data_IF_248054313307
#
_entry.id   IF_248054313307
#
_cell.length_a   1.000
_cell.length_b   1.000
_cell.length_c   1.000
_cell.angle_alpha   90.00
_cell.angle_beta   90.00
_cell.angle_gamma   90.00
#
_symmetry.space_group_name_H-M   'P 1'
#
loop_
_entity.id
_entity.type
_entity.pdbx_description
1 polymer ?
#
# COMPACT_ATOMS: atom_id res chain seq x y z
N UNK A 1 -0.92 0.24 0.85
CA UNK A 1 -0.69 0.85 2.26
C UNK A 1 -1.36 1.66 2.61
N UNK A 2 -1.83 1.31 4.16
CA UNK A 2 -3.33 2.14 4.53
C UNK A 2 -2.73 3.61 4.63
N UNK A 3 -1.71 3.71 5.27
CA UNK A 3 -0.78 5.54 5.02
C UNK A 3 -0.87 5.91 3.84
N UNK A 4 -1.10 5.44 2.72
CA UNK A 4 -1.11 6.13 1.17
C UNK A 4 -2.36 7.06 1.45
N UNK A 5 -3.39 6.25 2.02
CA UNK A 5 -4.63 6.67 2.01
C UNK A 5 -4.60 7.86 3.04
N UNK A 6 -3.93 7.99 4.46
CA UNK A 6 -3.81 8.90 5.07
C UNK A 6 -2.89 8.22 6.52
N UNK A 7 -1.56 9.19 6.35
CA UNK A 7 -0.52 9.23 6.81
C UNK A 7 -1.01 8.61 8.86
N UNK A 8 -1.80 9.26 8.82
CA UNK A 8 -2.31 9.46 10.59
C UNK A 8 -2.88 8.06 10.82
N UNK A 9 -3.26 7.34 10.45
CA UNK A 9 -4.20 5.93 10.42
C UNK A 9 -4.07 5.22 11.35
N UNK A 10 -2.36 5.05 11.55
CA UNK A 10 -1.53 4.03 12.56
C UNK A 10 -0.70 5.02 13.88
N UNK A 11 -1.27 6.09 13.52
CA UNK A 11 -0.21 7.03 14.85
C UNK A 11 -0.70 6.67 16.03
N UNK A 12 -1.96 6.20 16.05
CA UNK A 12 -2.79 5.80 17.43
C UNK A 12 -2.82 4.67 17.81
N UNK A 13 -1.76 3.84 16.76
CA UNK A 13 -1.81 2.04 17.26
C UNK A 13 -0.23 1.89 17.13
N UNK A 14 0.70 2.32 18.11
CA UNK A 14 1.63 1.60 18.60
C UNK A 14 2.49 0.77 18.02
N UNK A 15 1.58 -0.56 18.57
CA UNK A 15 1.40 -1.78 18.15
C UNK A 15 1.54 -2.29 16.72
N UNK A 16 0.75 -1.58 15.75
CA UNK A 16 0.31 -1.91 14.37
C UNK A 16 1.59 -1.02 13.86
N UNK A 17 2.40 -0.12 14.24
CA UNK A 17 3.33 0.17 13.32
C UNK A 17 4.66 -0.44 13.94
N UNK A 18 4.91 -1.35 15.00
CA UNK A 18 5.97 -2.07 14.53
C UNK A 18 5.96 -3.12 14.15
N UNK A 19 4.50 -3.92 13.82
CA UNK A 19 4.27 -4.96 13.13
C UNK A 19 4.35 -4.50 11.47
N UNK A 20 4.36 -3.15 11.07
CA UNK A 20 3.99 -2.92 9.91
C UNK A 20 5.76 -2.32 9.65
N UNK A 21 6.45 -2.26 10.46
CA UNK A 21 7.74 -2.24 10.49
C UNK A 21 8.93 -3.68 10.11
N UNK A 22 8.09 -4.14 11.10
CA UNK A 22 8.46 -5.47 10.65
C UNK A 22 8.51 -6.35 9.51
N UNK A 23 7.33 -6.19 9.40
CA UNK A 23 6.40 -7.22 7.99
C UNK A 23 7.57 -6.48 6.67
N UNK A 24 7.45 -4.95 6.92
CA UNK A 24 8.30 -4.48 5.57
C UNK A 24 9.85 -4.71 5.41
N UNK A 25 10.40 -5.03 6.40
CA UNK A 25 11.07 -5.33 6.69
C UNK A 25 12.04 -6.96 6.42
N UNK A 26 10.82 -7.86 5.82
CA UNK A 26 11.23 -9.58 5.56
C UNK A 26 11.58 -9.29 3.58
N UNK A 27 12.67 -9.56 3.59
CA UNK A 27 13.18 -9.61 2.44
C UNK A 27 12.29 -9.55 0.88
N UNK A 28 11.42 -10.33 0.83
CA UNK A 28 10.59 -10.71 -0.18
C UNK A 28 9.44 -9.30 -0.22
N UNK A 29 8.87 -9.46 1.18
CA UNK A 29 7.88 -8.04 0.94
C UNK A 29 8.83 -6.89 0.69
N UNK A 30 9.84 -6.07 1.16
CA UNK A 30 10.88 -4.95 0.96
C UNK A 30 11.33 -5.11 -0.42
N UNK A 31 11.37 -5.71 -1.27
CA UNK A 31 11.64 -6.36 -2.52
C UNK A 31 10.17 -5.97 -3.28
N UNK A 32 9.49 -6.40 -2.88
CA UNK A 32 7.90 -5.99 -3.73
C UNK A 32 7.43 -4.71 -3.02
N UNK A 33 7.91 -3.75 -2.20
CA UNK A 33 7.90 -2.83 -2.00
C UNK A 33 8.58 -1.52 -2.65
N UNK A 34 9.55 -2.29 -2.84
CA UNK A 34 10.50 -1.54 -4.04
C UNK A 34 9.87 -0.93 -5.38
N UNK A 35 10.23 0.52 -6.12
CA UNK A 35 9.58 0.85 -7.08
C UNK A 35 10.32 -0.02 -8.11
N UNK A 36 8.87 -0.59 -9.45
CA UNK A 36 9.08 -1.28 -10.25
C UNK A 36 9.19 -2.68 -10.17
N UNK A 37 8.66 -3.08 -8.89
CA UNK A 37 7.76 -4.15 -8.46
C UNK A 37 6.51 -4.04 -9.17
N UNK A 38 5.82 -5.20 -9.20
CA UNK A 38 4.17 -5.89 -9.79
C UNK A 38 3.18 -5.16 -8.86
N UNK A 39 3.90 -4.26 -7.86
CA UNK A 39 2.76 -3.66 -6.78
C UNK A 39 2.07 -2.51 -7.50
N UNK A 40 0.58 -3.28 -8.00
CA UNK A 40 -0.17 -2.13 -8.47
C UNK A 40 -0.02 -0.73 -7.36
N UNK A 41 -0.15 0.65 -8.14
CA UNK A 41 -0.47 1.87 -7.90
C UNK A 41 -1.73 2.10 -7.59
N UNK A 42 -1.97 2.96 -6.99
CA UNK A 42 -3.64 3.04 -6.41
C UNK A 42 -4.11 3.30 -7.63
N UNK A 43 -5.62 3.23 -7.12
CA UNK A 43 -5.98 3.23 -8.86
C UNK A 43 -6.86 5.14 -8.57
N UNK A 44 -6.30 5.43 -9.93
CA UNK A 44 -6.45 6.75 -10.26
C UNK A 44 -7.90 7.03 -10.58
N UNK A 45 -8.90 8.04 -10.01
CA UNK A 45 -9.73 8.02 -10.01
C UNK A 45 -10.51 7.91 -11.87
N UNK A 46 -9.14 8.44 -12.85
CA UNK A 46 -9.53 8.26 -14.00
C UNK A 46 -9.37 6.99 -14.36
N UNK A 47 -8.99 6.28 -13.83
CA UNK A 47 -9.21 4.40 -13.91
C UNK A 47 -10.11 3.55 -13.86
N UNK A 48 -11.38 4.95 -13.03
CA UNK A 48 -13.03 4.12 -12.47
C UNK A 48 -13.73 3.87 -13.73
N UNK A 49 -13.63 4.60 -15.03
CA UNK A 49 -14.08 4.44 -15.73
C UNK A 49 -14.03 3.31 -16.97
N UNK A 50 -12.64 2.96 -16.80
CA UNK A 50 -11.89 1.80 -17.85
C UNK A 50 -11.86 0.81 -16.44
N UNK A 51 -12.09 0.63 -15.67
CA UNK A 51 -12.42 -0.40 -14.64
C UNK A 51 -14.25 -1.01 -14.84
N UNK A 52 -14.75 0.04 -14.90
CA UNK A 52 -16.18 -0.13 -15.44
C UNK A 52 -16.64 -0.52 -16.75
N UNK A 53 -16.18 -0.31 -17.34
CA UNK A 53 -16.38 -0.27 -18.84
C UNK A 53 -16.09 -2.23 -19.32
N UNK A 54 -15.19 -3.00 -18.12
CA UNK A 54 -15.02 -3.80 -18.60
C UNK A 54 -16.04 -5.23 -17.33
N UNK A 55 -16.75 -4.55 -16.65
CA UNK A 55 -18.04 -4.87 -16.80
C UNK A 55 -19.20 -4.66 -17.14
#
# INVERSE_FOLDING_TARGET
MAEEFQPDILAKFPLLQGFKARISNIPTIKKFLQPGSQRKSRIQPEDIPKVRAIL
#
